data_IF_166829634288
#
_entry.id   IF_166829634288
#
_cell.length_a   1.000
_cell.length_b   1.000
_cell.length_c   1.000
_cell.angle_alpha   90.00
_cell.angle_beta   90.00
_cell.angle_gamma   90.00
#
_symmetry.space_group_name_H-M   'P 1'
#
loop_
_entity.id
_entity.type
_entity.pdbx_description
1 polymer ?
#
# COMPACT_ATOMS: atom_id res chain seq x y z
N UNK A 1 -0.62 -25.19 -17.50
CA UNK A 1 -2.26 -25.53 -18.10
C UNK A 1 -2.75 -24.27 -18.38
N UNK A 2 -2.95 -24.69 -19.92
CA UNK A 2 -3.51 -23.11 -20.69
C UNK A 2 -4.70 -22.56 -20.32
N UNK A 3 -4.87 -21.99 -19.40
CA UNK A 3 -6.17 -21.39 -19.36
C UNK A 3 -6.76 -21.00 -20.88
N UNK A 4 -7.72 -21.82 -21.18
CA UNK A 4 -8.36 -21.34 -22.10
C UNK A 4 -9.07 -19.52 -22.45
N UNK A 5 -9.37 -19.18 -23.31
CA UNK A 5 -8.84 -17.33 -23.57
C UNK A 5 -10.48 -17.71 -23.12
N UNK A 6 -11.35 -16.75 -21.98
CA UNK A 6 -12.71 -16.73 -21.72
C UNK A 6 -13.32 -16.14 -23.13
N UNK A 7 -14.72 -16.48 -22.97
CA UNK A 7 -15.77 -16.55 -24.15
C UNK A 7 -15.94 -14.80 -23.95
N UNK A 8 -16.18 -13.42 -22.68
CA UNK A 8 -16.17 -12.48 -22.34
C UNK A 8 -14.86 -11.79 -22.48
N UNK A 9 -15.16 -10.61 -23.15
CA UNK A 9 -14.20 -9.61 -23.55
C UNK A 9 -13.45 -8.87 -21.82
N UNK A 10 -13.08 -7.88 -21.85
CA UNK A 10 -12.11 -7.02 -20.86
C UNK A 10 -13.47 -6.18 -20.38
N UNK A 11 -14.13 -6.10 -20.98
CA UNK A 11 -15.99 -5.18 -20.13
C UNK A 11 -16.69 -6.30 -19.71
N UNK A 12 -16.23 -7.23 -19.21
CA UNK A 12 -17.11 -8.58 -18.93
C UNK A 12 -17.01 -8.32 -16.57
N UNK A 13 -17.91 -8.88 -16.42
CA UNK A 13 -18.71 -8.71 -14.82
C UNK A 13 -17.61 -9.26 -14.48
N UNK A 14 -16.79 -10.44 -14.95
CA UNK A 14 -15.96 -11.65 -15.14
C UNK A 14 -14.67 -10.52 -14.45
N UNK A 15 -14.43 -10.35 -15.55
CA UNK A 15 -13.31 -9.78 -15.78
C UNK A 15 -12.80 -7.99 -14.20
N UNK A 16 -14.23 -7.65 -14.28
CA UNK A 16 -14.25 -6.76 -12.95
C UNK A 16 -14.36 -7.37 -11.52
N UNK A 17 -14.82 -8.65 -11.47
CA UNK A 17 -14.93 -9.78 -10.17
C UNK A 17 -13.08 -9.81 -10.14
N UNK A 18 -12.73 -10.30 -11.14
CA UNK A 18 -11.16 -10.77 -10.86
C UNK A 18 -10.92 -9.52 -10.52
N UNK A 19 -10.18 -8.94 -11.07
CA UNK A 19 -9.33 -7.20 -10.49
C UNK A 19 -9.83 -7.32 -9.17
N UNK A 20 -10.76 -7.30 -8.75
CA UNK A 20 -11.20 -6.71 -7.55
C UNK A 20 -10.79 -8.06 -6.34
N UNK A 21 -11.25 -8.90 -7.03
CA UNK A 21 -10.41 -10.03 -6.17
C UNK A 21 -9.20 -10.33 -5.95
N UNK A 22 -7.96 -10.21 -7.16
CA UNK A 22 -7.09 -10.21 -6.71
C UNK A 22 -5.94 -8.69 -5.67
N UNK A 23 -6.35 -7.80 -6.45
CA UNK A 23 -6.73 -6.38 -5.61
C UNK A 23 -6.75 -7.05 -4.03
N UNK A 24 -8.44 -7.40 -3.66
CA UNK A 24 -8.34 -7.43 -2.44
C UNK A 24 -7.12 -8.73 -1.54
N UNK A 25 -6.83 -9.70 -2.41
CA UNK A 25 -5.74 -10.54 -1.78
C UNK A 25 -4.74 -10.25 -1.65
N UNK A 26 -4.12 -9.18 -2.70
CA UNK A 26 -3.27 -8.28 -2.66
C UNK A 26 -2.92 -7.61 -1.45
N UNK A 27 -3.68 -6.84 -1.01
CA UNK A 27 -4.26 -6.16 0.17
C UNK A 27 -3.53 -7.03 1.95
N UNK A 28 -4.74 -8.53 1.56
CA UNK A 28 -4.56 -8.90 2.72
C UNK A 28 -3.26 -9.72 2.88
N UNK A 29 -2.82 -10.28 1.68
CA UNK A 29 -1.32 -10.44 1.58
C UNK A 29 0.11 -9.72 2.43
N UNK A 30 -0.21 -8.53 2.01
CA UNK A 30 0.72 -7.23 2.17
C UNK A 30 0.22 -6.69 4.49
N UNK A 31 -0.99 -7.20 4.39
CA UNK A 31 -1.48 -7.23 5.89
C UNK A 31 -0.85 -8.14 6.68
N UNK A 32 -1.38 -9.52 6.46
CA UNK A 32 -1.10 -10.53 7.15
C UNK A 32 0.80 -10.87 7.50
N UNK A 33 1.41 -10.23 6.59
CA UNK A 33 3.00 -10.33 6.08
C UNK A 33 3.46 -9.42 7.46
N UNK A 34 2.59 -8.18 7.26
CA UNK A 34 2.82 -7.02 8.16
C UNK A 34 2.57 -7.39 9.86
N UNK A 35 1.09 -7.76 9.63
CA UNK A 35 1.11 -8.33 11.34
C UNK A 35 1.76 -9.62 11.70
N UNK A 36 2.62 -10.57 10.97
CA UNK A 36 3.04 -11.68 11.54
C UNK A 36 4.20 -10.54 11.98
N UNK A 37 5.05 -9.96 11.43
CA UNK A 37 6.39 -8.90 11.60
C UNK A 37 6.01 -8.47 12.74
N UNK A 38 4.97 -7.52 12.66
CA UNK A 38 4.86 -6.92 14.32
C UNK A 38 4.47 -7.94 15.52
N UNK A 39 3.86 -8.85 14.99
CA UNK A 39 4.01 -10.33 15.99
C UNK A 39 4.82 -10.44 16.87
N UNK A 40 5.64 -10.98 16.15
CA UNK A 40 7.30 -11.53 16.04
C UNK A 40 8.11 -10.12 16.95
N UNK A 41 8.13 -9.28 16.01
CA UNK A 41 8.86 -7.85 16.89
C UNK A 41 7.79 -7.63 18.16
N UNK A 42 6.78 -7.76 18.52
CA UNK A 42 6.19 -7.28 20.03
C UNK A 42 6.52 -8.79 20.76
N UNK A 43 6.95 -9.85 20.55
CA UNK A 43 7.32 -10.54 21.58
C UNK A 43 8.78 -10.53 21.73
N UNK A 44 9.67 -10.14 20.82
CA UNK A 44 11.32 -9.74 21.65
C UNK A 44 10.93 -8.72 22.41
N UNK A 45 10.25 -7.63 22.47
CA UNK A 45 9.99 -6.46 23.27
C UNK A 45 9.52 -6.26 24.17
N UNK A 46 8.44 -7.28 24.44
CA UNK A 46 8.19 -7.78 26.31
C UNK A 46 9.33 -7.75 26.93
N UNK A 47 10.88 -8.05 26.91
CA UNK A 47 11.63 -7.60 27.59
C UNK A 47 12.13 -6.48 28.55
N UNK A 48 11.70 -5.08 27.13
CA UNK A 48 12.24 -3.65 27.34
C UNK A 48 10.42 -2.66 27.76
N UNK A 49 9.29 -3.52 27.88
CA UNK A 49 8.59 -2.82 27.90
C UNK A 49 7.92 -2.59 29.23
N UNK A 50 7.76 -1.52 29.99
CA UNK A 50 7.22 -0.78 31.05
C UNK A 50 6.09 -1.27 31.21
N UNK A 51 5.08 -1.46 30.00
CA UNK A 51 3.73 -1.50 30.39
C UNK A 51 2.74 -1.89 29.05
N UNK A 52 1.47 -2.46 29.71
CA UNK A 52 1.37 -3.19 28.72
C UNK A 52 0.31 -2.30 27.40
N UNK A 53 0.35 -1.29 27.85
CA UNK A 53 0.18 0.04 26.57
C UNK A 53 1.21 0.36 25.60
N UNK A 54 2.57 0.29 26.36
CA UNK A 54 3.68 0.30 25.19
C UNK A 54 3.65 -0.93 24.19
N UNK A 55 3.37 -1.94 24.96
CA UNK A 55 3.78 -3.42 23.48
C UNK A 55 2.82 -3.30 22.78
N UNK A 56 1.74 -2.65 23.05
CA UNK A 56 0.27 -2.58 22.05
C UNK A 56 0.41 -1.23 21.01
N UNK A 57 0.98 -0.30 21.53
CA UNK A 57 1.60 0.73 20.98
C UNK A 57 2.56 1.00 19.64
N UNK A 58 4.26 -0.16 20.33
CA UNK A 58 4.56 -0.85 19.79
C UNK A 58 4.31 -1.99 18.08
N UNK A 59 3.32 -2.51 18.78
CA UNK A 59 2.98 -3.25 17.37
C UNK A 59 1.95 -2.76 17.22
N UNK A 60 1.41 -1.85 16.92
CA UNK A 60 0.25 -1.34 16.02
C UNK A 60 1.78 0.06 15.37
N UNK A 61 2.06 0.08 15.98
CA UNK A 61 3.40 1.33 14.87
C UNK A 61 4.07 0.39 14.09
N UNK A 62 4.48 -0.78 14.69
CA UNK A 62 5.35 -1.62 13.71
C UNK A 62 4.57 -2.22 12.55
N UNK A 63 3.45 -2.43 12.89
CA UNK A 63 2.18 -3.14 11.75
C UNK A 63 1.87 -2.17 10.72
N UNK A 64 2.11 -0.93 11.18
CA UNK A 64 1.66 0.24 10.38
C UNK A 64 2.91 0.72 9.54
N UNK A 65 3.98 0.42 10.14
CA UNK A 65 5.14 0.71 9.14
C UNK A 65 5.28 -0.46 8.26
N UNK A 66 5.12 -1.60 8.81
CA UNK A 66 5.44 -2.99 7.76
C UNK A 66 4.59 -2.71 6.64
N UNK A 67 3.28 -2.15 6.82
CA UNK A 67 2.21 -2.35 5.87
C UNK A 67 2.45 -1.14 4.85
N UNK A 68 3.28 -0.24 5.40
CA UNK A 68 3.14 1.03 4.75
C UNK A 68 4.61 1.13 3.48
N UNK A 69 5.63 -0.18 4.24
CA UNK A 69 6.98 -0.18 3.32
C UNK A 69 6.59 -1.29 2.44
N UNK A 70 5.38 -2.23 2.71
CA UNK A 70 5.53 -3.68 2.02
C UNK A 70 4.07 -3.22 1.08
N UNK A 71 3.44 -2.50 1.53
CA UNK A 71 2.77 -2.12 0.35
C UNK A 71 2.86 -1.42 -1.30
N UNK A 72 3.69 -0.62 -1.29
CA UNK A 72 4.11 -0.42 -2.44
C UNK A 72 4.63 -1.58 -3.50
N UNK A 73 5.34 -2.79 -3.17
CA UNK A 73 5.48 -4.15 -3.91
C UNK A 73 4.28 -4.64 -4.18
N UNK A 74 3.13 -4.23 -3.33
CA UNK A 74 2.22 -5.11 -4.15
C UNK A 74 1.30 -3.88 -5.19
N UNK A 75 1.72 -2.97 -5.05
CA UNK A 75 0.90 -2.45 -6.42
C UNK A 75 1.55 -2.39 -7.48
N UNK A 76 3.41 -2.49 -7.23
CA UNK A 76 3.97 -2.91 -8.40
C UNK A 76 3.61 -4.21 -8.55
N UNK A 77 3.55 -5.41 -8.24
CA UNK A 77 3.01 -6.49 -8.72
C UNK A 77 2.06 -6.61 -9.20
N UNK A 78 1.03 -5.84 -8.53
CA UNK A 78 -0.40 -5.56 -9.50
C UNK A 78 -0.13 -5.33 -10.63
N UNK A 79 0.38 -3.77 -10.82
CA UNK A 79 0.37 -3.03 -11.89
C UNK A 79 1.65 -3.86 -13.23
N UNK A 80 2.43 -4.55 -12.83
CA UNK A 80 3.46 -5.12 -13.78
C UNK A 80 3.36 -6.59 -13.95
N UNK A 81 2.67 -7.06 -13.17
CA UNK A 81 2.91 -8.66 -13.55
C UNK A 81 0.77 -8.75 -13.76
N UNK A 82 -0.06 -8.89 -12.74
CA UNK A 82 -1.52 -9.00 -12.31
C UNK A 82 -2.26 -8.91 -13.68
N UNK A 83 -1.95 -7.19 -13.58
CA UNK A 83 -3.32 -6.55 -14.55
C UNK A 83 -3.10 -6.73 -15.55
N UNK A 84 -1.57 -6.74 -16.16
CA UNK A 84 -1.39 -7.04 -17.76
C UNK A 84 -1.33 -8.17 -18.45
N UNK A 85 -1.64 -9.38 -16.76
CA UNK A 85 -1.83 -10.64 -17.95
C UNK A 85 -3.00 -11.04 -17.84
N UNK A 86 -3.87 -10.32 -16.52
CA UNK A 86 -5.53 -10.42 -16.87
C UNK A 86 -6.21 -10.02 -18.00
N UNK A 87 -5.60 -8.43 -18.42
CA UNK A 87 -5.81 -7.90 -19.54
C UNK A 87 -5.79 -8.83 -20.82
N UNK A 88 -4.82 -9.11 -20.89
CA UNK A 88 -4.21 -10.14 -22.49
C UNK A 88 -4.90 -11.25 -22.19
N UNK A 89 -5.06 -11.68 -21.28
CA UNK A 89 -5.91 -13.18 -21.01
C UNK A 89 -7.40 -12.91 -21.76
N UNK A 90 -8.16 -11.72 -21.49
CA UNK A 90 -9.66 -11.05 -21.45
C UNK A 90 -9.59 -10.49 -23.15
N UNK A 91 -8.57 -10.33 -23.72
CA UNK A 91 -8.18 -9.05 -24.92
C UNK A 91 -8.66 -10.42 -25.78
N UNK A 92 -9.11 -10.89 -27.10
CA UNK A 92 -9.75 -11.60 -27.82
C UNK A 92 -9.37 -10.82 -29.20
N UNK A 93 -8.94 -9.57 -29.16
CA UNK A 93 -8.33 -8.78 -30.72
C UNK A 93 -8.16 -7.00 -30.58
N UNK A 94 -7.72 -6.48 -31.66
CA UNK A 94 -7.32 -5.45 -31.86
C UNK A 94 -7.84 -4.24 -31.07
N UNK A 95 -9.30 -4.43 -31.24
CA UNK A 95 -10.50 -3.40 -31.16
C UNK A 95 -10.63 -3.45 -28.88
N UNK A 96 -10.11 -4.58 -28.54
CA UNK A 96 -10.05 -4.85 -27.09
C UNK A 96 -9.04 -4.00 -26.69
N UNK A 97 -8.27 -3.51 -27.62
CA UNK A 97 -6.48 -3.41 -26.79
C UNK A 97 -6.53 -1.65 -25.92
N UNK A 98 -7.98 -0.79 -26.58
CA UNK A 98 -8.23 0.37 -25.66
C UNK A 98 -9.02 0.05 -24.68
N UNK A 99 -10.23 -0.42 -24.74
CA UNK A 99 -11.10 -1.01 -23.62
C UNK A 99 -9.77 -2.03 -22.36
N UNK A 100 -8.84 -2.48 -23.25
CA UNK A 100 -7.83 -3.03 -22.04
C UNK A 100 -6.99 -2.12 -21.37
N UNK A 101 -6.31 -1.32 -21.65
CA UNK A 101 -5.74 -0.31 -21.80
C UNK A 101 -6.43 0.35 -20.41
N UNK A 102 -7.92 1.43 -20.57
CA UNK A 102 -8.72 2.14 -19.84
C UNK A 102 -8.85 0.86 -18.80
N UNK A 103 -9.00 -0.08 -18.56
CA UNK A 103 -9.19 -0.92 -17.60
C UNK A 103 -7.91 -1.10 -16.65
N UNK A 104 -6.76 -1.46 -17.39
CA UNK A 104 -5.66 -1.27 -16.99
C UNK A 104 -5.02 -0.29 -16.00
N UNK A 105 -5.33 0.67 -16.74
CA UNK A 105 -4.93 2.12 -15.96
C UNK A 105 -6.17 2.38 -15.23
N UNK A 106 -7.44 2.12 -15.23
CA UNK A 106 -9.05 2.73 -13.64
C UNK A 106 -8.00 1.30 -12.59
N UNK A 107 -7.49 0.36 -12.96
CA UNK A 107 -7.62 -0.98 -11.85
C UNK A 107 -6.26 -0.49 -10.90
N UNK A 108 -5.39 0.32 -11.92
CA UNK A 108 -4.09 0.47 -11.21
C UNK A 108 -4.30 1.40 -10.33
N UNK A 109 -4.82 2.45 -10.47
CA UNK A 109 -5.25 3.53 -10.05
C UNK A 109 -5.66 3.51 -8.59
N UNK A 110 -6.84 3.04 -9.20
CA UNK A 110 -7.83 2.22 -7.57
C UNK A 110 -6.43 1.46 -6.71
N UNK A 111 -5.76 0.65 -6.93
CA UNK A 111 -4.42 0.07 -5.98
C UNK A 111 -3.26 1.40 -5.66
N UNK A 112 -3.11 2.50 -6.32
CA UNK A 112 -2.41 3.55 -6.19
C UNK A 112 -3.06 4.53 -4.94
N UNK A 113 -4.55 4.25 -4.39
CA UNK A 113 -5.61 5.00 -3.98
C UNK A 113 -5.03 5.03 -2.30
N UNK A 114 -4.25 4.42 -1.65
CA UNK A 114 -3.36 3.87 -0.26
C UNK A 114 -2.29 5.35 -0.18
N UNK A 115 -1.85 5.02 -1.66
CA UNK A 115 -0.16 5.76 -1.50
C UNK A 115 -0.31 6.92 -1.84
N UNK A 116 -1.55 7.35 -2.95
CA UNK A 116 -1.90 8.95 -2.95
C UNK A 116 -2.00 9.48 -1.27
N UNK A 117 -3.13 9.05 -1.16
CA UNK A 117 -3.66 9.36 0.47
C UNK A 117 -2.60 9.44 1.25
N UNK A 118 -1.60 8.47 1.69
CA UNK A 118 -0.71 9.03 2.43
C UNK A 118 0.34 10.06 1.83
N UNK A 119 0.66 9.71 0.66
CA UNK A 119 1.75 11.11 0.00
C UNK A 119 0.87 12.40 0.34
N UNK A 120 -0.13 12.45 0.22
CA UNK A 120 -1.49 14.19 0.57
C UNK A 120 -1.15 13.67 1.72
N UNK A 121 -1.18 13.17 2.54
CA UNK A 121 -1.83 13.56 4.36
C UNK A 121 -0.21 14.00 4.29
N UNK A 122 0.99 13.36 4.32
CA UNK A 122 2.17 13.73 4.52
C UNK A 122 2.75 15.24 3.93
N UNK A 123 2.36 15.73 3.20
CA UNK A 123 2.46 16.88 2.54
C UNK A 123 1.72 17.60 3.09
N UNK A 124 0.84 17.59 3.62
CA UNK A 124 -0.21 18.73 4.12
C UNK A 124 0.44 18.70 6.02
N UNK A 125 0.94 17.68 6.53
CA UNK A 125 1.06 17.59 7.73
C UNK A 125 2.62 18.01 7.62
N UNK A 126 3.74 18.27 6.37
CA UNK A 126 4.84 18.97 6.56
C UNK A 126 4.46 20.11 6.32
N UNK A 127 3.45 20.74 5.62
CA UNK A 127 2.84 22.19 5.10
C UNK A 127 2.36 22.82 6.03
N UNK A 128 1.97 22.14 7.06
CA UNK A 128 1.25 23.01 8.46
C UNK A 128 2.05 22.98 9.91
N UNK A 129 2.83 21.81 10.06
CA UNK A 129 3.54 21.64 11.22
C UNK A 129 5.07 22.22 11.10
N UNK A 130 5.45 21.99 9.98
CA UNK A 130 7.02 22.52 9.01
C UNK A 130 7.35 23.57 9.60
N UNK A 131 6.31 24.64 9.71
CA UNK A 131 7.26 26.03 10.27
C UNK A 131 7.60 26.08 11.41
N UNK A 132 6.23 25.19 12.53
CA UNK A 132 6.54 24.91 13.90
C UNK A 132 7.48 24.27 14.55
N UNK A 133 8.01 23.19 13.72
CA UNK A 133 8.69 21.96 13.82
C UNK A 133 10.57 22.90 13.81
N UNK A 134 9.78 23.74 12.88
CA UNK A 134 11.56 24.74 12.26
C UNK A 134 11.54 25.68 13.56
N UNK A 135 10.81 26.39 14.07
CA UNK A 135 10.63 27.51 15.27
C UNK A 135 11.16 26.96 16.49
N UNK A 136 10.52 25.72 16.93
CA UNK A 136 10.69 24.85 18.01
C UNK A 136 12.60 24.18 18.01
N UNK A 137 12.64 23.80 17.00
CA UNK A 137 13.78 23.31 16.57
C UNK A 137 15.38 24.17 16.95
N UNK A 138 14.26 25.72 16.38
CA UNK A 138 15.99 26.77 16.80
C UNK A 138 15.78 27.17 17.88
N UNK A 139 14.76 27.21 18.58
CA UNK A 139 14.81 27.39 19.95
C UNK A 139 15.33 26.67 20.93
N UNK A 140 15.32 25.44 20.40
CA UNK A 140 16.37 24.12 21.07
C UNK A 140 17.76 24.52 20.38
N UNK A 141 17.58 24.64 19.61
CA UNK A 141 19.30 25.11 19.40
C UNK A 141 19.95 26.50 20.21
N UNK A 142 18.96 27.16 19.70
CA UNK A 142 19.39 28.81 20.92
C UNK A 142 19.52 28.51 22.17
N UNK A 143 18.54 27.37 23.12
CA UNK A 143 19.30 26.68 24.30
C UNK A 143 20.67 26.26 24.94
N UNK A 144 20.77 25.55 23.22
CA UNK A 144 21.86 24.60 23.62
C UNK A 144 23.67 25.50 23.92
N UNK A 145 23.05 26.74 22.96
CA UNK A 145 24.29 27.48 22.69
C UNK A 145 24.10 28.46 23.87
N UNK A 146 23.23 28.50 25.14
CA UNK A 146 23.58 29.63 25.97
C UNK A 146 23.89 28.89 27.02
N UNK A 147 23.66 27.37 27.85
CA UNK A 147 24.70 26.56 28.25
C UNK A 147 26.10 26.12 28.05
#
# INVERSE_FOLDING_TARGET
MAKLKPLYGVVSLHFAQEQKRTISESIKTVQSLSYDNAWYSSLFSLGEAESFSDIIMGFIGNWVIGFVILYPFAVLYYALWAAPWSVYEYTAGAADLVPGAVAYAACVVVMCLPLIVLALTFYLLIRHYGPQLQAAAQQAQARRHQD
#
